data_IF_243803388585
#
_entry.id   IF_243803388585
#
_cell.length_a   1.000
_cell.length_b   1.000
_cell.length_c   1.000
_cell.angle_alpha   90.00
_cell.angle_beta   90.00
_cell.angle_gamma   90.00
#
_symmetry.space_group_name_H-M   'P 1'
#
loop_
_entity.id
_entity.type
_entity.pdbx_description
1 polymer ?
#
# COMPACT_ATOMS: atom_id res chain seq x y z
N UNK A 1 26.63 -14.03 53.68
CA UNK A 1 26.66 -15.14 52.72
C UNK A 1 26.08 -13.92 51.81
N UNK A 2 26.23 -13.31 50.72
CA UNK A 2 25.14 -12.81 49.52
C UNK A 2 24.12 -13.89 48.86
N UNK A 3 23.28 -13.99 49.06
CA UNK A 3 22.48 -14.40 48.83
C UNK A 3 20.94 -13.86 48.43
N UNK A 4 20.80 -12.68 47.40
CA UNK A 4 19.72 -12.30 47.31
C UNK A 4 19.88 -11.17 45.95
N UNK A 5 20.80 -11.22 44.98
CA UNK A 5 21.00 -10.54 43.98
C UNK A 5 20.77 -10.90 42.25
N UNK A 6 20.03 -12.42 42.13
CA UNK A 6 20.38 -12.82 41.49
C UNK A 6 18.79 -13.11 40.29
N UNK A 7 18.04 -12.91 41.29
CA UNK A 7 16.67 -13.28 40.74
C UNK A 7 15.91 -12.79 39.70
N UNK A 8 15.78 -11.17 39.70
CA UNK A 8 15.17 -10.10 39.15
C UNK A 8 15.23 -10.35 37.64
N UNK A 9 17.01 -10.20 37.55
CA UNK A 9 17.77 -10.15 36.52
C UNK A 9 17.37 -11.58 35.31
N UNK A 10 17.44 -12.33 36.15
CA UNK A 10 16.58 -14.26 35.28
C UNK A 10 15.54 -13.88 35.07
N UNK A 11 14.60 -13.46 36.08
CA UNK A 11 12.79 -13.21 35.45
C UNK A 11 12.89 -12.35 34.23
N UNK A 12 13.61 -10.98 34.31
CA UNK A 12 13.61 -9.90 33.41
C UNK A 12 13.97 -10.98 31.96
N UNK A 13 15.35 -11.21 32.06
CA UNK A 13 15.47 -11.69 30.86
C UNK A 13 15.03 -13.15 30.16
N UNK A 14 14.42 -13.85 30.96
CA UNK A 14 13.37 -14.87 30.58
C UNK A 14 12.29 -14.34 29.80
N UNK A 15 11.53 -12.81 30.36
CA UNK A 15 10.58 -12.47 29.50
C UNK A 15 10.70 -11.64 28.29
N UNK A 16 12.18 -11.27 28.08
CA UNK A 16 12.86 -10.68 27.30
C UNK A 16 12.97 -11.79 25.91
N UNK A 17 12.98 -12.94 26.38
CA UNK A 17 13.34 -13.84 25.20
C UNK A 17 11.64 -14.51 24.86
N UNK A 18 10.47 -14.59 26.00
CA UNK A 18 9.48 -14.67 25.24
C UNK A 18 8.73 -13.79 24.11
N UNK A 19 9.52 -12.22 24.86
CA UNK A 19 8.64 -11.45 23.84
C UNK A 19 9.36 -11.43 22.39
N UNK A 20 10.72 -11.39 22.39
CA UNK A 20 11.60 -11.87 20.90
C UNK A 20 10.81 -12.87 20.11
N UNK A 21 10.55 -14.27 21.18
CA UNK A 21 9.67 -15.16 20.48
C UNK A 21 8.60 -15.10 19.87
N UNK A 22 7.89 -14.22 20.60
CA UNK A 22 6.42 -13.89 20.04
C UNK A 22 6.64 -12.51 18.92
N UNK A 23 7.51 -11.76 18.98
CA UNK A 23 7.59 -10.68 18.48
C UNK A 23 8.19 -11.95 16.35
N UNK A 24 9.03 -12.74 16.66
CA UNK A 24 9.48 -13.04 15.33
C UNK A 24 8.62 -14.30 14.89
N UNK A 25 7.78 -14.89 15.65
CA UNK A 25 6.81 -15.40 15.28
C UNK A 25 5.06 -15.02 14.80
N UNK A 26 5.39 -13.28 15.22
CA UNK A 26 4.16 -12.22 14.61
C UNK A 26 4.93 -11.70 13.26
N UNK A 27 6.23 -11.74 13.31
CA UNK A 27 6.70 -11.07 11.73
C UNK A 27 6.80 -12.04 10.95
N UNK A 28 6.97 -13.83 11.19
CA UNK A 28 6.11 -14.92 10.32
C UNK A 28 4.93 -14.67 9.45
N UNK A 29 3.98 -14.50 10.76
CA UNK A 29 3.02 -14.79 10.20
C UNK A 29 2.58 -13.43 9.16
N UNK A 30 2.77 -12.32 9.34
CA UNK A 30 2.65 -11.26 8.86
C UNK A 30 2.68 -11.36 7.55
N UNK A 31 4.60 -11.76 7.51
CA UNK A 31 4.91 -12.14 6.00
C UNK A 31 4.28 -13.42 4.95
N UNK A 32 3.78 -14.11 5.33
CA UNK A 32 3.09 -15.28 5.16
C UNK A 32 1.64 -14.89 5.00
N UNK A 33 0.79 -14.08 5.63
CA UNK A 33 -0.28 -12.97 5.47
C UNK A 33 -0.21 -12.21 3.85
N UNK A 34 0.88 -11.41 4.09
CA UNK A 34 1.85 -10.50 3.13
C UNK A 34 1.89 -11.26 1.69
N UNK A 35 2.36 -12.02 1.72
CA UNK A 35 2.69 -13.11 0.17
C UNK A 35 1.39 -13.51 -0.10
N UNK A 36 0.56 -13.99 0.54
CA UNK A 36 -0.94 -14.81 0.43
C UNK A 36 -1.52 -13.91 -0.42
N UNK A 37 -1.50 -12.47 0.23
CA UNK A 37 -3.03 -11.46 0.05
C UNK A 37 -2.13 -11.45 -1.35
N UNK A 38 -0.91 -10.86 -1.81
CA UNK A 38 0.14 -10.37 -2.76
C UNK A 38 -0.16 -11.92 -4.12
N UNK A 39 -0.11 -12.84 -4.21
CA UNK A 39 -0.36 -14.07 -4.85
C UNK A 39 -2.22 -13.71 -5.02
N UNK A 40 -3.10 -13.61 -4.04
CA UNK A 40 -4.12 -13.41 -4.23
C UNK A 40 -4.58 -12.46 -5.63
N UNK A 41 -3.70 -11.12 -5.16
CA UNK A 41 -4.30 -10.18 -5.81
C UNK A 41 -3.59 -10.14 -7.32
N UNK A 42 -2.33 -10.39 -7.54
CA UNK A 42 -1.65 -10.89 -8.75
C UNK A 42 -2.94 -11.46 -9.46
N UNK A 43 -2.75 -13.48 -8.74
CA UNK A 43 -4.21 -13.42 -9.63
C UNK A 43 -5.39 -13.07 -10.43
N UNK A 44 -5.71 -12.58 -9.84
CA UNK A 44 -6.97 -11.86 -9.51
C UNK A 44 -6.88 -10.77 -10.42
N UNK A 45 -5.90 -9.48 -10.64
CA UNK A 45 -6.24 -8.73 -11.22
C UNK A 45 -5.60 -9.00 -12.76
N UNK A 46 -6.64 -8.37 -13.71
CA UNK A 46 -6.89 -8.00 -14.73
C UNK A 46 -6.02 -7.14 -15.39
N UNK A 47 -5.51 -7.19 -16.31
CA UNK A 47 -4.95 -6.11 -17.05
C UNK A 47 -5.87 -5.64 -18.39
N UNK A 48 -6.83 -4.28 -17.68
CA UNK A 48 -7.59 -3.95 -18.47
C UNK A 48 -7.31 -2.99 -19.47
N UNK A 49 -6.93 -2.86 -21.24
CA UNK A 49 -6.96 -2.34 -21.82
C UNK A 49 -7.66 -1.41 -21.64
N UNK A 50 -7.21 -0.14 -21.93
CA UNK A 50 -8.23 1.18 -22.05
C UNK A 50 -8.13 1.68 -23.42
N UNK A 51 -9.52 1.94 -23.77
CA UNK A 51 -9.80 2.69 -25.00
C UNK A 51 -10.17 4.18 -24.43
N UNK A 52 -10.15 4.78 -26.14
CA UNK A 52 -10.60 6.12 -26.53
C UNK A 52 -12.29 6.39 -26.16
N UNK A 53 -12.91 7.52 -24.84
CA UNK A 53 -13.79 6.79 -24.48
C UNK A 53 -14.28 6.65 -23.36
N UNK A 54 -13.01 5.78 -22.56
CA UNK A 54 -13.77 4.84 -21.50
C UNK A 54 -13.17 6.37 -20.16
N UNK A 55 -14.23 5.83 -18.94
CA UNK A 55 -14.08 6.91 -17.94
C UNK A 55 -13.17 6.00 -17.11
N UNK A 56 -12.00 6.99 -17.01
CA UNK A 56 -10.66 6.56 -15.73
C UNK A 56 -10.67 7.15 -14.55
N UNK A 57 -10.03 6.78 -13.43
CA UNK A 57 -9.60 7.98 -12.39
C UNK A 57 -7.93 7.78 -12.24
N UNK A 58 -7.89 8.62 -12.15
CA UNK A 58 -6.19 8.86 -11.45
C UNK A 58 -5.99 8.74 -10.54
N UNK A 59 -4.54 8.27 -10.41
CA UNK A 59 -4.44 7.79 -9.01
C UNK A 59 -3.38 9.46 -8.70
N UNK A 60 -3.37 9.94 -7.47
CA UNK A 60 -2.86 11.04 -6.90
C UNK A 60 -1.51 10.73 -6.34
N UNK A 61 -0.42 10.45 -6.73
CA UNK A 61 0.61 10.35 -6.06
C UNK A 61 1.30 11.08 -5.26
N UNK A 62 0.69 12.43 -5.08
CA UNK A 62 0.68 13.61 -3.98
C UNK A 62 0.26 13.27 -3.02
N UNK A 63 -1.08 12.59 -3.07
CA UNK A 63 -1.47 12.37 -1.98
C UNK A 63 -1.05 10.77 -1.21
N UNK A 64 -1.14 9.68 -2.21
CA UNK A 64 -0.58 8.87 -1.32
C UNK A 64 0.88 8.75 -1.14
N UNK A 65 1.55 9.57 -0.63
CA UNK A 65 2.44 9.28 0.10
C UNK A 65 2.62 9.03 1.50
N UNK A 66 3.55 8.01 1.74
CA UNK A 66 3.46 8.14 3.07
C UNK A 66 3.25 9.15 4.43
N UNK A 67 2.40 9.05 4.71
CA UNK A 67 2.49 10.38 5.84
C UNK A 67 1.69 11.32 5.63
N UNK A 68 1.37 11.51 4.46
CA UNK A 68 0.45 12.40 3.76
C UNK A 68 -0.71 12.05 3.41
N UNK A 69 -1.74 11.08 3.84
CA UNK A 69 -2.54 10.35 3.34
C UNK A 69 -3.16 9.91 4.68
N UNK A 70 -4.19 9.76 5.21
CA UNK A 70 -5.48 9.20 6.08
C UNK A 70 -5.97 8.03 5.43
N UNK A 71 -6.24 7.20 6.11
CA UNK A 71 -6.82 5.85 5.62
C UNK A 71 -8.20 5.98 5.23
N UNK A 72 -8.64 7.36 5.31
CA UNK A 72 -10.08 7.76 4.30
C UNK A 72 -9.99 9.04 3.38
N UNK A 73 -8.88 9.50 2.56
CA UNK A 73 -8.64 10.50 1.48
C UNK A 73 -8.75 9.66 0.40
N UNK A 74 -9.23 10.43 0.07
CA UNK A 74 -9.71 9.89 -1.84
C UNK A 74 -8.34 10.20 -2.58
N UNK A 75 -7.61 9.19 -2.72
CA UNK A 75 -6.28 8.84 -3.34
C UNK A 75 -6.69 8.80 -5.26
N UNK A 76 -7.63 8.79 -5.49
CA UNK A 76 -8.20 8.82 -6.72
C UNK A 76 -8.88 9.98 -7.07
N UNK A 77 -8.29 10.55 -7.93
CA UNK A 77 -9.02 11.90 -8.34
C UNK A 77 -9.81 11.63 -9.40
N UNK A 78 -11.09 12.32 -9.65
CA UNK A 78 -11.98 12.49 -10.91
C UNK A 78 -12.27 11.53 -11.59
N UNK A 79 -13.38 11.30 -12.44
CA UNK A 79 -13.60 10.96 -13.72
C UNK A 79 -12.84 11.77 -14.95
N UNK A 80 -12.44 10.73 -15.19
CA UNK A 80 -11.55 11.42 -16.25
C UNK A 80 -11.98 10.58 -17.68
N UNK A 81 -12.44 11.02 -19.17
CA UNK A 81 -12.34 10.54 -20.26
C UNK A 81 -10.92 10.26 -20.83
N UNK A 82 -10.65 9.04 -21.55
CA UNK A 82 -9.65 9.05 -22.61
C UNK A 82 -10.05 9.57 -23.85
N UNK A 83 -9.03 10.71 -24.45
CA UNK A 83 -8.99 11.06 -25.40
C UNK A 83 -8.50 10.65 -27.04
N UNK A 84 -7.23 10.38 -26.52
CA UNK A 84 -6.29 9.62 -27.31
C UNK A 84 -5.22 8.76 -27.04
N UNK A 85 -4.32 7.77 -27.41
CA UNK A 85 -3.25 7.40 -26.98
C UNK A 85 -2.16 7.93 -27.74
N UNK A 86 -1.43 8.33 -26.80
CA UNK A 86 0.05 8.52 -26.77
C UNK A 86 1.53 7.35 -27.02
N UNK A 87 2.29 7.90 -27.79
CA UNK A 87 3.40 6.56 -27.49
C UNK A 87 3.98 6.06 -26.36
N UNK A 88 4.26 5.28 -26.20
CA UNK A 88 4.92 4.25 -24.93
C UNK A 88 3.50 4.09 -24.37
N UNK A 89 2.37 3.65 -23.69
CA UNK A 89 1.43 3.08 -23.13
C UNK A 89 0.88 4.66 -22.14
N UNK A 90 1.04 5.73 -22.73
CA UNK A 90 0.74 7.03 -22.34
C UNK A 90 -0.88 6.98 -22.87
N UNK A 91 -1.67 8.06 -21.97
CA UNK A 91 -3.18 8.65 -22.83
C UNK A 91 -3.35 9.99 -22.27
N UNK A 92 -4.21 10.37 -22.97
CA UNK A 92 -4.14 11.41 -23.06
C UNK A 92 -5.90 11.69 -22.63
N UNK A 93 -6.11 12.50 -21.43
CA UNK A 93 -7.49 12.45 -20.95
C UNK A 93 -7.84 13.84 -20.48
N UNK A 94 -9.22 13.87 -20.51
CA UNK A 94 -9.94 15.57 -20.60
C UNK A 94 -11.18 14.88 -19.35
N UNK A 95 -10.98 16.34 -18.66
CA UNK A 95 -12.34 15.85 -17.63
C UNK A 95 -13.98 15.91 -18.45
N UNK A 96 -14.98 15.01 -17.96
CA UNK A 96 -15.51 14.96 -18.81
C UNK A 96 -16.87 16.48 -19.39
N UNK A 97 -16.27 17.12 -18.21
CA UNK A 97 -16.84 18.41 -19.51
C UNK A 97 -16.11 19.21 -20.73
N UNK A 98 -15.54 18.40 -21.10
CA UNK A 98 -14.27 18.96 -22.19
C UNK A 98 -13.12 19.82 -21.84
N UNK A 99 -12.78 20.31 -20.77
CA UNK A 99 -11.84 21.07 -20.43
C UNK A 99 -10.44 19.92 -20.31
N UNK A 100 -9.06 20.45 -20.54
CA UNK A 100 -8.57 20.27 -20.74
C UNK A 100 -7.69 20.21 -19.33
N UNK A 101 -6.93 18.85 -18.89
CA UNK A 101 -5.96 18.68 -18.15
C UNK A 101 -5.16 19.57 -17.94
N UNK A 102 -5.03 20.13 -16.82
CA UNK A 102 -3.53 21.02 -16.71
C UNK A 102 -2.50 19.86 -15.95
N UNK A 103 -1.33 19.82 -16.69
CA UNK A 103 -0.03 18.81 -16.26
C UNK A 103 0.91 19.74 -15.90
N UNK A 104 0.38 19.50 -14.37
CA UNK A 104 1.73 20.07 -13.68
C UNK A 104 2.90 20.22 -14.20
#
# INVERSE_FOLDING_TARGET
VEIEGTDWRKIRMVELIRLEELRNSTMIKLEQHRQTTKKWFDRKARHQAFKIGDLVLKWDANRAKPGCSSKFDALWSGPYIIKSYKEANSFESTHPDGSELQIP
#
